data_IF_015892278393
#
_entry.id   IF_015892278393
#
_cell.length_a   1.000
_cell.length_b   1.000
_cell.length_c   1.000
_cell.angle_alpha   90.00
_cell.angle_beta   90.00
_cell.angle_gamma   90.00
#
_symmetry.space_group_name_H-M   'P 1'
#
loop_
_entity.id
_entity.type
_entity.pdbx_description
1 polymer ?
#
# COMPACT_ATOMS: atom_id res chain seq x y z
N UNK A 1 9.26 14.53 1.07
CA UNK A 1 8.01 13.35 -0.12
C UNK A 1 6.85 13.97 -0.13
N UNK A 2 6.31 14.54 -1.38
CA UNK A 2 5.32 15.48 -1.25
C UNK A 2 4.53 14.32 -1.18
N UNK A 3 3.04 14.66 -0.20
CA UNK A 3 2.22 13.72 -0.54
C UNK A 3 1.25 14.72 -1.69
N UNK A 4 0.91 13.29 -2.23
CA UNK A 4 -0.40 13.03 -3.01
C UNK A 4 -1.32 12.34 -2.47
N UNK A 5 -2.70 13.65 -2.66
CA UNK A 5 -3.83 12.97 -2.27
C UNK A 5 -4.71 11.99 -3.66
N UNK A 6 -5.01 11.14 -2.96
CA UNK A 6 -5.66 9.74 -4.01
C UNK A 6 -6.55 10.41 -3.97
N UNK A 7 -7.43 9.83 -4.91
CA UNK A 7 -9.22 9.66 -4.82
C UNK A 7 -9.90 8.53 -6.09
N UNK A 8 -10.72 8.39 -5.76
CA UNK A 8 -11.45 7.29 -6.33
C UNK A 8 -11.55 7.85 -8.18
N UNK A 9 -10.95 6.35 -9.05
CA UNK A 9 -10.67 6.58 -10.30
C UNK A 9 -9.32 7.00 -10.73
N UNK A 10 -8.48 7.44 -9.46
CA UNK A 10 -6.81 7.53 -9.36
C UNK A 10 -6.36 5.79 -9.91
N UNK A 11 -5.14 5.18 -10.08
CA UNK A 11 -4.59 4.28 -10.07
C UNK A 11 -3.73 4.54 -9.14
N UNK A 12 -3.91 3.15 -8.00
CA UNK A 12 -3.04 2.83 -6.89
C UNK A 12 -1.70 3.39 -7.48
N UNK A 13 -0.76 4.20 -6.13
CA UNK A 13 0.31 4.43 -6.58
C UNK A 13 1.16 3.10 -5.70
N UNK A 14 1.97 2.95 -6.44
CA UNK A 14 3.36 1.95 -6.34
C UNK A 14 4.25 2.07 -5.61
N UNK A 15 4.77 1.86 -3.96
CA UNK A 15 5.87 2.39 -3.69
C UNK A 15 6.03 0.66 -2.34
N UNK A 16 7.12 0.96 -1.91
CA UNK A 16 8.08 -0.60 -1.28
C UNK A 16 7.86 0.03 0.31
N UNK A 17 7.29 -1.22 0.80
CA UNK A 17 6.47 -1.25 1.98
C UNK A 17 7.54 -2.02 2.71
N UNK A 18 7.34 -2.63 4.17
CA UNK A 18 8.20 -3.99 4.70
C UNK A 18 6.49 -4.78 5.44
N UNK A 19 7.01 -6.14 5.01
CA UNK A 19 5.86 -6.97 5.37
C UNK A 19 6.12 -7.55 6.87
N UNK A 20 5.18 -8.03 7.02
CA UNK A 20 5.39 -8.46 8.08
C UNK A 20 6.24 -9.99 8.80
N UNK A 21 7.08 -10.26 7.63
CA UNK A 21 8.30 -11.12 7.73
C UNK A 21 9.15 -9.92 7.27
N UNK A 22 9.27 -9.04 7.80
CA UNK A 22 10.47 -7.86 7.73
C UNK A 22 10.96 -7.79 6.02
N UNK A 23 10.42 -8.17 5.25
CA UNK A 23 10.61 -8.11 3.96
C UNK A 23 10.37 -6.77 3.24
N UNK A 24 11.02 -6.35 2.46
CA UNK A 24 10.53 -5.19 1.45
C UNK A 24 10.11 -5.17 0.08
N UNK A 25 8.83 -5.81 -0.02
CA UNK A 25 8.10 -5.76 -1.10
C UNK A 25 7.70 -4.40 -1.96
N UNK A 26 7.18 -4.31 -2.95
CA UNK A 26 6.54 -3.15 -4.09
C UNK A 26 4.65 -3.89 -3.76
N UNK A 27 4.07 -2.51 -3.34
CA UNK A 27 2.54 -2.70 -2.68
C UNK A 27 2.05 -2.94 -4.41
N UNK A 28 2.31 -2.69 -4.98
CA UNK A 28 1.21 -3.58 -6.62
C UNK A 28 1.47 -4.61 -6.60
N UNK A 29 2.36 -5.15 -6.31
CA UNK A 29 2.80 -6.77 -5.78
C UNK A 29 1.36 -7.90 -5.61
N UNK A 30 1.08 -7.02 -4.41
CA UNK A 30 -0.33 -7.94 -3.65
C UNK A 30 -1.71 -7.18 -4.54
N UNK A 31 -2.23 -6.70 -5.28
CA UNK A 31 -3.06 -6.54 -6.29
C UNK A 31 -2.57 -6.99 -7.92
N UNK A 32 -1.83 -7.59 -7.99
CA UNK A 32 -1.33 -8.05 -9.58
C UNK A 32 -2.09 -8.81 -10.06
N UNK A 33 -2.57 -9.99 -9.09
CA UNK A 33 -3.46 -10.83 -9.71
C UNK A 33 -5.36 -10.72 -9.19
N UNK A 34 -5.72 -9.91 -7.80
CA UNK A 34 -6.59 -9.67 -7.17
C UNK A 34 -6.94 -8.47 -6.60
N UNK A 35 -8.05 -8.09 -6.54
CA UNK A 35 -8.43 -6.87 -5.97
C UNK A 35 -7.71 -6.94 -4.33
N UNK A 36 -7.09 -5.48 -3.63
CA UNK A 36 -7.24 -5.32 -2.55
C UNK A 36 -7.97 -4.29 -1.90
N UNK A 37 -8.02 -4.45 -0.57
CA UNK A 37 -8.71 -3.41 0.41
C UNK A 37 -7.08 -3.22 1.39
N UNK A 38 -6.85 -2.48 1.52
CA UNK A 38 -6.02 -1.71 2.48
C UNK A 38 -6.46 -1.05 3.58
N UNK A 39 -6.61 -1.72 4.42
CA UNK A 39 -7.43 -0.90 6.10
C UNK A 39 -5.38 -0.37 6.66
N UNK A 40 -5.88 0.79 6.92
CA UNK A 40 -4.85 1.46 8.07
C UNK A 40 -5.24 1.62 9.00
N UNK A 41 -4.62 0.98 10.00
CA UNK A 41 -4.43 0.82 11.08
C UNK A 41 -3.46 1.62 12.05
N UNK A 42 -3.99 2.74 13.30
CA UNK A 42 -3.06 3.43 13.75
C UNK A 42 -2.51 2.51 14.92
N UNK A 43 -1.58 2.06 15.13
CA UNK A 43 -0.59 0.88 15.96
C UNK A 43 -0.86 2.12 17.13
N UNK A 44 -1.24 1.64 18.60
CA UNK A 44 -1.35 2.09 19.51
C UNK A 44 -0.45 1.79 20.71
N UNK A 45 0.91 2.12 20.77
CA UNK A 45 1.95 1.99 21.30
C UNK A 45 2.55 2.93 22.30
#
# INVERSE_FOLDING_TARGET
>A
MTSKKVKAGDFAPNIQVVNADGETIELSSLWSDKPVVLAFLRHFG
#
